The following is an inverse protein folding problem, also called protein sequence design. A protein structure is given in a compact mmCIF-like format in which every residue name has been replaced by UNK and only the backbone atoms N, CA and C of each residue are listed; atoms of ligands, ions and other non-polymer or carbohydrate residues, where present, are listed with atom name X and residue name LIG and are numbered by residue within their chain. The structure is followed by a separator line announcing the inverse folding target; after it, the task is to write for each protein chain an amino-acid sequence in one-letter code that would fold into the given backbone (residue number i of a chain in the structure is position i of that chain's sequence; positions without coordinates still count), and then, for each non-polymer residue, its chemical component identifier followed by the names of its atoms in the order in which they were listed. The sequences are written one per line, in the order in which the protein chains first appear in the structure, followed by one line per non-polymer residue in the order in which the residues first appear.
data_IF_050459601707
#
_entry.id   IF_050459601707
#
_cell.length_a   1.000
_cell.length_b   1.000
_cell.length_c   1.000
_cell.angle_alpha   90.00
_cell.angle_beta   90.00
_cell.angle_gamma   90.00
#
_symmetry.space_group_name_H-M   'P 1'
#
loop_
_entity.id
_entity.type
_entity.pdbx_description
1 polymer ?
#
# COMPACT_ATOMS: atom_id res chain seq x y z
N UNK A 1 -10.21 -3.17 5.27
CA UNK A 1 -8.99 -3.00 6.22
C UNK A 1 -8.55 -4.52 7.00
N UNK A 2 -10.06 -4.74 7.84
CA UNK A 2 -9.78 -6.08 8.61
C UNK A 2 -9.92 -7.06 7.35
N UNK A 3 -10.76 -7.05 6.68
CA UNK A 3 -11.19 -8.12 6.02
C UNK A 3 -9.89 -8.56 4.89
N UNK A 4 -9.64 -7.36 4.29
CA UNK A 4 -7.99 -7.61 3.27
C UNK A 4 -6.64 -8.05 4.74
N UNK A 5 -7.23 -7.93 4.99
CA UNK A 5 -5.63 -8.56 6.38
C UNK A 5 -5.61 -9.86 7.00
N UNK A 6 -7.16 -10.15 6.85
CA UNK A 6 -7.80 -11.84 7.48
C UNK A 6 -7.49 -12.59 5.89
N UNK A 7 -7.53 -11.99 4.23
CA UNK A 7 -7.63 -12.82 3.47
C UNK A 7 -5.57 -13.04 3.08
N UNK A 8 -4.81 -12.66 3.37
CA UNK A 8 -3.58 -12.24 3.31
C UNK A 8 -2.61 -13.27 3.57
N UNK A 9 -1.77 -13.96 3.36
CA UNK A 9 -0.72 -14.93 3.87
C UNK A 9 0.43 -14.87 3.18
N UNK A 10 1.59 -14.83 4.00
CA UNK A 10 3.09 -15.11 3.17
C UNK A 10 3.45 -16.57 2.89
N UNK A 11 3.94 -16.94 1.80
CA UNK A 11 3.92 -18.01 1.60
C UNK A 11 5.55 -18.79 1.59
N UNK A 12 6.40 -17.57 1.40
CA UNK A 12 7.77 -17.95 1.32
C UNK A 12 8.64 -17.30 3.10
N UNK A 13 9.97 -18.18 2.74
CA UNK A 13 10.96 -17.67 3.86
C UNK A 13 11.41 -16.34 3.39
N UNK A 14 11.75 -15.83 4.57
CA UNK A 14 12.17 -14.57 4.19
C UNK A 14 13.29 -14.20 3.14
N UNK A 15 13.36 -13.26 2.65
CA UNK A 15 14.15 -12.30 1.59
C UNK A 15 15.11 -12.29 2.44
N UNK A 16 16.85 -12.50 2.23
CA UNK A 16 17.95 -12.12 2.86
C UNK A 16 17.94 -10.32 2.39
N UNK A 17 16.93 -9.61 2.93
CA UNK A 17 16.72 -7.73 1.88
C UNK A 17 16.52 -7.14 3.04
N UNK A 18 17.35 -5.80 3.57
CA UNK A 18 16.34 -4.93 4.56
C UNK A 18 15.35 -3.77 4.09
N UNK A 19 14.88 -4.27 2.78
CA UNK A 19 14.01 -3.25 1.92
C UNK A 19 12.87 -4.47 0.97
N UNK A 20 11.44 -4.56 0.89
CA UNK A 20 10.68 -5.11 0.32
C UNK A 20 10.09 -4.29 -0.52
N UNK A 21 9.51 -4.19 -1.53
CA UNK A 21 8.89 -3.28 -2.66
C UNK A 21 7.70 -4.15 -2.92
N UNK A 22 6.06 -3.46 -2.21
CA UNK A 22 4.94 -4.08 -2.99
C UNK A 22 4.82 -3.59 -4.31
N UNK A 23 4.85 -4.06 -5.32
CA UNK A 23 3.84 -3.41 -6.78
C UNK A 23 2.41 -3.99 -6.61
N UNK A 24 1.32 -3.30 -7.70
CA UNK A 24 0.41 -3.22 -7.87
C UNK A 24 -0.12 -2.45 -8.72
N UNK A 25 -0.58 -2.71 -9.79
CA UNK A 25 -1.71 -2.27 -11.05
C UNK A 25 -2.03 -0.80 -11.17
N UNK A 26 -2.80 -0.44 -10.20
CA UNK A 26 -3.59 0.39 -9.29
C UNK A 26 -4.07 0.61 -7.87
N UNK A 27 -3.51 1.97 -7.29
CA UNK A 27 -3.76 2.26 -6.38
C UNK A 27 -5.07 2.86 -6.11
N UNK A 28 -6.26 2.32 -5.02
CA UNK A 28 -7.17 3.24 -4.28
C UNK A 28 -6.95 4.29 -3.73
N UNK A 29 -7.52 4.00 -2.39
CA UNK A 29 -7.26 4.84 -1.01
C UNK A 29 -5.71 3.48 -0.81
N UNK A 30 -5.43 2.73 -1.00
CA UNK A 30 -4.58 1.78 -0.47
C UNK A 30 -4.68 0.95 0.43
N UNK A 31 -5.97 0.20 0.54
CA UNK A 31 -6.21 -0.64 1.50
C UNK A 31 -4.99 -2.11 1.77
N UNK A 32 -5.57 -2.55 0.53
CA UNK A 32 -4.68 -3.57 0.13
C UNK A 32 -3.40 -3.48 0.19
N UNK A 33 -2.30 -3.02 -0.03
CA UNK A 33 -1.21 -2.47 -0.20
C UNK A 33 -0.88 -1.90 1.53
N UNK A 34 -1.60 -1.82 2.48
CA UNK A 34 -1.42 -1.49 3.58
C UNK A 34 -1.85 -2.52 4.87
N UNK A 35 -2.40 -3.19 3.65
CA UNK A 35 -2.62 -4.68 4.89
C UNK A 35 -1.53 -5.41 4.26
N UNK A 36 -1.03 -5.68 2.84
CA UNK A 36 0.11 -6.58 2.77
C UNK A 36 1.27 -6.20 3.55
N UNK A 37 1.57 -4.59 3.80
CA UNK A 37 2.99 -4.25 4.48
C UNK A 37 2.73 -4.53 5.97
N UNK A 38 1.13 -4.20 6.38
CA UNK A 38 1.29 -5.04 7.59
C UNK A 38 1.35 -6.50 8.38
N UNK A 39 1.06 -7.44 7.27
CA UNK A 39 1.59 -9.14 7.22
C UNK A 39 2.73 -8.53 6.89
N UNK A 40 3.49 -8.55 6.26
CA UNK A 40 4.69 -8.13 5.49
C UNK A 40 5.53 -7.72 7.01
N UNK A 41 5.56 -6.42 7.85
CA UNK A 41 6.01 -6.55 9.06
C UNK A 41 5.79 -6.65 10.23
N UNK A 42 4.84 -7.83 10.23
CA UNK A 42 4.40 -8.70 11.45
C UNK A 42 4.76 -10.02 11.42
N UNK A 43 5.49 -10.49 9.96
CA UNK A 43 6.38 -11.61 9.49
C UNK A 43 8.04 -10.91 9.92
N UNK A 44 8.40 -10.39 9.34
CA UNK A 44 9.57 -9.60 9.27
C UNK A 44 9.56 -7.89 9.55
N UNK A 45 9.77 -7.68 11.07
CA UNK A 45 9.78 -6.29 11.69
C UNK A 45 10.68 -5.23 11.26
N UNK A 46 12.16 -6.04 11.19
CA UNK A 46 13.03 -5.23 10.48
C UNK A 46 13.34 -4.46 9.30
N UNK A 47 12.16 -5.26 8.45
CA UNK A 47 12.41 -4.92 6.50
C UNK A 47 11.73 -3.21 6.58
N UNK A 48 12.04 -2.73 5.58
CA UNK A 48 11.13 -1.51 5.23
C UNK A 48 10.34 -2.11 4.15
N UNK A 49 9.49 -1.96 4.17
CA UNK A 49 8.29 -1.87 3.25
C UNK A 49 7.37 -0.63 2.19
N UNK A 50 8.12 -0.44 1.15
CA UNK A 50 7.62 0.60 0.29
C UNK A 50 6.38 -0.08 -0.59
N UNK A 51 5.61 0.81 -1.33
CA UNK A 51 4.92 0.35 -2.48
C UNK A 51 4.92 1.09 -3.97
N UNK A 52 4.90 0.40 -4.91
CA UNK A 52 5.06 1.10 -6.15
C UNK A 52 3.47 0.89 -6.71
N UNK A 53 2.63 1.57 -7.19
CA UNK A 53 1.46 1.29 -8.55
C UNK A 53 1.73 1.92 -9.38
N UNK A 54 1.11 1.36 -10.32
CA UNK A 54 1.82 2.06 -11.80
C UNK A 54 0.13 3.43 -11.93
N UNK A 55 -1.03 3.17 -11.22
CA UNK A 55 -2.01 3.97 -11.32
C UNK A 55 -2.65 3.88 -10.13
N UNK A 56 -2.80 5.50 -9.67
CA UNK A 56 -3.28 6.09 -8.90
C UNK A 56 -4.86 6.63 -9.21
N UNK A 57 -5.78 6.09 -8.09
CA UNK A 57 -7.53 7.15 -8.63
C UNK A 57 -7.56 8.37 -7.46
N UNK A 58 -7.28 9.18 -8.29
CA UNK A 58 -7.85 10.91 -7.40
C UNK A 58 -9.06 10.87 -6.82
N UNK A 59 -9.77 10.17 -6.70
CA UNK A 59 -11.19 10.91 -6.15
C UNK A 59 -12.30 10.67 -6.97
N UNK A 60 -12.95 12.03 -6.89
CA UNK A 60 -13.82 12.23 -7.67
C UNK A 60 -13.57 12.95 -9.14
N UNK A 61 -11.87 12.97 -9.44
CA UNK A 61 -11.36 13.57 -10.91
C UNK A 61 -12.33 12.75 -11.76
N UNK A 62 -13.12 13.07 -12.95
CA UNK A 62 -14.03 12.64 -13.52
C UNK A 62 -13.15 11.66 -14.67
N UNK A 63 -11.89 12.70 -14.64
CA UNK A 63 -10.81 12.60 -16.01
C UNK A 63 -9.45 12.45 -15.42
N UNK A 64 -8.37 11.50 -16.42
CA UNK A 64 -6.62 11.75 -16.08
C UNK A 64 -6.74 12.86 -16.71
N UNK A 65 -6.76 13.63 -16.18
CA UNK A 65 -5.80 15.06 -16.79
C UNK A 65 -4.20 14.83 -17.19
N UNK A 66 -3.72 13.54 -16.74
CA UNK A 66 -2.28 13.81 -17.15
C UNK A 66 -1.90 12.24 -17.60
N UNK A 67 -1.29 11.67 -18.47
CA UNK A 67 -0.90 10.46 -18.34
C UNK A 67 0.34 9.99 -17.74
N UNK A 68 1.22 11.12 -17.33
CA UNK A 68 2.19 10.87 -16.24
C UNK A 68 2.13 12.02 -15.01
N UNK A 69 1.61 11.21 -13.91
CA UNK A 69 1.37 12.36 -13.11
C UNK A 69 2.26 11.24 -11.48
N UNK A 70 3.25 11.36 -11.34
CA UNK A 70 3.74 10.16 -10.79
C UNK A 70 3.69 11.28 -9.58
N UNK A 71 3.86 10.49 -7.81
CA UNK A 71 3.60 10.85 -6.89
C UNK A 71 4.50 9.93 -5.43
N UNK A 72 4.72 10.35 -4.87
CA UNK A 72 5.53 9.70 -3.68
C UNK A 72 4.51 10.18 -2.57
N UNK A 73 4.27 9.54 -1.44
CA UNK A 73 3.29 9.82 -0.30
C UNK A 73 3.58 8.50 0.32
N UNK A 74 2.68 8.24 1.34
CA UNK A 74 2.51 7.72 2.79
C UNK A 74 0.89 7.12 2.37
N UNK A 75 0.54 5.54 2.93
CA UNK A 75 -0.42 5.37 3.12
C UNK A 75 -0.61 5.18 4.38
N UNK A 76 -1.78 5.70 5.34
CA UNK A 76 -1.84 5.79 6.50
C UNK A 76 -3.13 5.41 6.89
N UNK A 77 -3.45 4.40 8.20
CA UNK A 77 -4.65 4.81 9.00
C UNK A 77 -4.74 6.06 9.55
N UNK A 78 -5.91 6.79 9.30
CA UNK A 78 -6.32 7.95 10.30
C UNK A 78 -6.48 7.50 11.42
N UNK A 79 -6.22 8.02 12.68
CA UNK A 79 -6.13 7.26 14.28
C UNK A 79 -7.39 7.99 14.49
N UNK A 80 -7.99 8.97 13.86
CA UNK A 80 -9.46 9.67 14.65
C UNK A 80 -10.22 8.55 13.58
N UNK A 81 -10.47 8.31 12.64
CA UNK A 81 -11.62 8.08 11.91
C UNK A 81 -11.57 6.34 11.30
N UNK A 82 -10.00 6.13 12.09
CA UNK A 82 -9.61 4.59 11.55
C UNK A 82 -9.78 3.94 10.22
N UNK A 83 -10.14 5.20 9.07
CA UNK A 83 -9.99 5.20 7.65
C UNK A 83 -8.81 4.84 7.24
N UNK A 84 -8.18 4.09 6.08
CA UNK A 84 -7.00 4.34 5.19
C UNK A 84 -7.19 5.57 4.15
N UNK A 85 -5.78 6.10 4.24
CA UNK A 85 -5.73 7.57 3.05
C UNK A 85 -4.32 7.66 3.00
N UNK A 86 -4.29 8.11 1.58
CA UNK A 86 -3.30 8.45 0.95
C UNK A 86 -2.97 9.85 1.47
N UNK A 87 -1.75 10.00 1.95
CA UNK A 87 -0.79 11.63 1.79
C UNK A 87 -0.05 11.54 0.84
N UNK A 88 0.33 12.98 0.21
CA UNK A 88 1.51 13.27 -0.99
C UNK A 88 2.77 13.65 0.00
#
# INVERSE_FOLDING_TARGET
MKEHLGSLVVRDEMPRADRLLLVDDVVTKGTTLLAAATVLRRRWPHVQVSAFAAIRTCGLEPDIERILDPCDGTIAIDPGTGKVARQP
#
